data_IF_980772475840
#
_entry.id   IF_980772475840
#
_cell.length_a   1.000
_cell.length_b   1.000
_cell.length_c   1.000
_cell.angle_alpha   90.00
_cell.angle_beta   90.00
_cell.angle_gamma   90.00
#
_symmetry.space_group_name_H-M   'P 1'
#
loop_
_entity.id
_entity.type
_entity.pdbx_description
1 polymer ?
#
# COMPACT_ATOMS: atom_id res chain seq x y z
N UNK A 1 1.68 -15.60 -11.62
CA UNK A 1 1.52 -15.84 -12.80
C UNK A 1 3.11 -15.80 -13.35
N UNK A 2 3.23 -14.63 -13.65
CA UNK A 2 4.78 -14.18 -14.48
C UNK A 2 6.25 -15.14 -14.17
N UNK A 3 6.42 -15.37 -13.27
CA UNK A 3 7.49 -16.52 -12.67
C UNK A 3 7.13 -17.68 -12.95
N UNK A 4 5.88 -17.99 -13.01
CA UNK A 4 5.16 -19.16 -13.65
C UNK A 4 5.75 -19.38 -15.08
N UNK A 5 5.21 -18.74 -16.08
CA UNK A 5 5.33 -18.56 -17.36
C UNK A 5 6.72 -18.11 -17.51
N UNK A 6 7.45 -17.36 -16.94
CA UNK A 6 9.29 -17.54 -16.58
C UNK A 6 9.78 -18.90 -16.93
N UNK A 7 9.52 -19.74 -15.52
CA UNK A 7 9.56 -21.23 -15.43
C UNK A 7 9.52 -21.92 -16.38
N UNK A 8 8.67 -21.90 -17.25
CA UNK A 8 7.70 -22.75 -17.98
C UNK A 8 8.42 -22.72 -19.42
N UNK A 9 8.75 -21.32 -19.85
CA UNK A 9 9.48 -20.67 -21.11
C UNK A 9 10.71 -21.26 -21.13
N UNK A 10 11.27 -21.34 -19.71
CA UNK A 10 12.93 -21.89 -19.30
C UNK A 10 13.14 -23.39 -19.45
N UNK A 11 12.08 -23.99 -19.24
CA UNK A 11 12.45 -25.76 -19.13
C UNK A 11 11.89 -26.47 -20.15
N UNK A 12 10.12 -25.89 -20.65
CA UNK A 12 10.13 -26.41 -22.03
C UNK A 12 10.67 -25.73 -23.21
N UNK A 13 11.95 -25.14 -22.82
CA UNK A 13 12.39 -24.71 -24.02
C UNK A 13 11.06 -23.75 -25.28
N UNK A 14 10.29 -23.38 -24.50
CA UNK A 14 9.34 -22.60 -25.53
C UNK A 14 9.99 -21.13 -25.56
N UNK A 15 8.76 -20.25 -26.10
CA UNK A 15 9.11 -18.86 -25.86
C UNK A 15 9.18 -18.47 -25.13
N UNK A 16 9.52 -16.72 -25.24
CA UNK A 16 9.07 -16.23 -23.57
C UNK A 16 8.00 -15.33 -24.06
N UNK A 17 7.15 -15.28 -25.37
CA UNK A 17 6.49 -14.48 -25.46
C UNK A 17 5.55 -14.47 -24.24
N UNK A 18 4.58 -15.48 -23.86
CA UNK A 18 3.54 -15.39 -22.71
C UNK A 18 4.23 -14.38 -21.94
N UNK A 19 5.24 -14.66 -20.92
CA UNK A 19 6.06 -14.10 -20.16
C UNK A 19 5.91 -12.57 -20.09
N UNK A 20 6.35 -12.01 -21.40
CA UNK A 20 6.45 -10.52 -22.21
C UNK A 20 5.33 -9.98 -21.67
N UNK A 21 3.74 -10.85 -22.50
CA UNK A 21 2.55 -10.25 -22.73
C UNK A 21 1.83 -9.99 -21.26
N UNK A 22 2.92 -10.92 -20.04
CA UNK A 22 2.51 -10.36 -18.76
C UNK A 22 2.81 -9.45 -18.14
N UNK A 23 4.42 -8.78 -18.28
CA UNK A 23 5.18 -8.16 -18.16
C UNK A 23 4.69 -6.64 -18.99
N UNK A 24 4.12 -6.80 -19.97
CA UNK A 24 3.08 -5.77 -21.03
C UNK A 24 2.06 -5.32 -19.89
N UNK A 25 1.38 -5.97 -19.82
CA UNK A 25 0.22 -6.10 -18.67
C UNK A 25 0.78 -5.20 -17.46
N UNK A 26 1.53 -5.71 -16.72
CA UNK A 26 2.16 -5.00 -15.44
C UNK A 26 2.87 -3.65 -15.95
N UNK A 27 3.40 -3.66 -17.11
CA UNK A 27 4.02 -1.96 -17.61
C UNK A 27 2.65 -1.46 -17.56
N UNK A 28 1.64 -1.67 -17.85
CA UNK A 28 0.32 -0.72 -18.02
C UNK A 28 -0.35 -0.23 -16.76
N UNK A 29 -0.50 -1.17 -15.96
CA UNK A 29 -1.41 -0.84 -14.95
C UNK A 29 -0.26 -0.62 -13.69
N UNK A 30 1.13 -0.63 -13.51
CA UNK A 30 1.90 -0.17 -12.60
C UNK A 30 3.04 -0.18 -13.00
N UNK A 31 3.80 1.09 -14.23
CA UNK A 31 4.96 0.91 -14.76
C UNK A 31 6.24 0.36 -13.91
N UNK A 32 6.13 1.20 -12.39
CA UNK A 32 7.83 0.59 -11.89
C UNK A 32 8.12 -0.56 -11.59
N UNK A 33 6.32 -1.34 -11.16
CA UNK A 33 6.82 -2.67 -10.67
C UNK A 33 7.85 -3.98 -12.15
N UNK A 34 7.28 -3.25 -13.23
CA UNK A 34 8.33 -4.10 -14.30
C UNK A 34 9.45 -4.21 -14.06
N UNK A 35 9.74 -3.26 -13.38
CA UNK A 35 11.57 -3.37 -13.05
C UNK A 35 11.96 -4.46 -11.85
N UNK A 36 11.03 -4.60 -11.16
CA UNK A 36 10.96 -5.81 -9.68
C UNK A 36 10.89 -7.01 -10.76
N UNK A 37 9.85 -7.31 -11.91
CA UNK A 37 10.12 -8.33 -12.53
C UNK A 37 11.15 -8.93 -13.31
N UNK A 38 11.58 -7.79 -13.75
CA UNK A 38 12.43 -7.89 -14.82
C UNK A 38 14.04 -7.71 -13.90
N UNK A 39 14.35 -7.36 -12.80
CA UNK A 39 15.05 -7.77 -12.32
C UNK A 39 15.01 -8.98 -11.22
N UNK A 40 14.21 -9.33 -10.60
CA UNK A 40 13.82 -10.90 -10.52
C UNK A 40 14.80 -11.76 -10.98
N UNK A 41 14.28 -11.87 -12.94
CA UNK A 41 14.31 -12.71 -14.03
C UNK A 41 15.74 -12.65 -14.17
N UNK A 42 16.07 -11.45 -14.04
CA UNK A 42 18.06 -11.13 -14.20
C UNK A 42 18.80 -11.31 -13.25
N UNK A 43 18.39 -11.31 -12.08
CA UNK A 43 19.22 -12.07 -10.74
C UNK A 43 19.09 -13.49 -10.87
N UNK A 44 17.75 -14.44 -11.31
CA UNK A 44 17.49 -15.75 -11.68
C UNK A 44 18.52 -16.23 -12.65
N UNK A 45 18.91 -15.21 -13.51
CA UNK A 45 20.17 -16.13 -14.77
C UNK A 45 21.08 -16.01 -14.04
N UNK A 46 21.77 -14.75 -13.20
CA UNK A 46 22.68 -14.66 -12.98
C UNK A 46 23.19 -15.59 -11.32
N UNK A 47 22.21 -16.05 -10.81
CA UNK A 47 22.13 -17.18 -10.06
C UNK A 47 21.87 -18.82 -10.22
N UNK A 48 21.54 -18.98 -11.59
CA UNK A 48 21.28 -20.39 -12.20
C UNK A 48 22.22 -20.29 -13.29
N UNK A 49 23.92 -20.80 -12.99
CA UNK A 49 24.61 -20.83 -13.96
C UNK A 49 24.39 -21.67 -15.50
N UNK A 50 23.86 -22.76 -15.36
CA UNK A 50 23.14 -23.60 -16.34
C UNK A 50 21.83 -22.73 -17.60
N UNK A 51 21.36 -21.58 -16.90
CA UNK A 51 20.51 -20.92 -17.57
C UNK A 51 21.04 -19.67 -18.32
N UNK A 52 22.20 -19.15 -18.19
CA UNK A 52 22.48 -18.33 -18.76
C UNK A 52 22.63 -18.25 -20.12
N UNK A 53 22.62 -19.07 -20.75
CA UNK A 53 22.95 -19.49 -22.41
C UNK A 53 20.99 -18.73 -22.93
N UNK A 54 20.29 -18.40 -21.91
CA UNK A 54 19.29 -18.93 -23.04
C UNK A 54 18.83 -17.32 -22.45
N UNK A 55 19.88 -16.58 -22.02
CA UNK A 55 19.36 -15.04 -22.06
C UNK A 55 19.01 -14.22 -22.96
N UNK A 56 19.63 -14.54 -24.16
CA UNK A 56 19.68 -13.99 -25.12
C UNK A 56 18.11 -14.63 -26.23
N UNK A 57 17.68 -15.68 -25.97
CA UNK A 57 16.13 -16.01 -26.05
C UNK A 57 15.08 -15.24 -25.03
N UNK A 58 15.42 -14.73 -23.81
CA UNK A 58 14.43 -13.75 -23.38
C UNK A 58 14.68 -12.45 -23.51
N UNK A 59 15.84 -11.55 -24.14
CA UNK A 59 15.88 -10.58 -24.17
C UNK A 59 15.15 -10.44 -25.35
N UNK A 60 15.38 -10.94 -26.73
CA UNK A 60 14.96 -10.23 -28.35
C UNK A 60 13.65 -10.45 -27.96
N UNK A 61 12.12 -11.44 -27.14
CA UNK A 61 11.04 -10.93 -27.00
C UNK A 61 10.57 -9.77 -26.48
N UNK A 62 11.52 -9.51 -25.01
CA UNK A 62 11.31 -8.39 -24.43
C UNK A 62 11.56 -7.01 -24.97
N UNK A 63 12.48 -6.87 -25.81
CA UNK A 63 12.82 -5.62 -26.88
C UNK A 63 11.49 -5.75 -28.00
N UNK A 64 11.25 -6.58 -28.39
CA UNK A 64 9.60 -6.74 -28.97
C UNK A 64 8.29 -6.04 -28.55
N UNK A 65 8.34 -6.43 -27.30
CA UNK A 65 6.87 -6.44 -26.47
C UNK A 65 7.48 -4.87 -25.99
N UNK A 66 8.50 -4.29 -25.42
CA UNK A 66 8.36 -3.11 -24.83
C UNK A 66 8.23 -1.92 -25.77
N UNK A 67 7.94 -1.52 -26.92
CA UNK A 67 7.42 -0.88 -27.89
C UNK A 67 5.70 -1.23 -27.52
N UNK A 68 5.17 -2.19 -27.87
CA UNK A 68 3.99 -2.56 -27.86
C UNK A 68 3.29 -2.16 -26.24
N UNK A 69 3.93 -2.51 -25.19
CA UNK A 69 3.72 -2.03 -23.93
C UNK A 69 3.59 -0.33 -23.58
N UNK A 70 4.94 0.10 -24.10
CA UNK A 70 5.26 1.68 -24.51
C UNK A 70 3.77 2.70 -25.28
N UNK A 71 3.26 1.73 -26.30
CA UNK A 71 2.57 2.53 -26.99
C UNK A 71 1.73 3.52 -26.40
N UNK A 72 0.74 3.11 -25.27
CA UNK A 72 0.13 4.26 -24.82
C UNK A 72 0.45 4.91 -23.82
N UNK A 73 1.45 4.97 -23.26
CA UNK A 73 2.80 5.97 -22.81
C UNK A 73 2.87 7.14 -24.25
N UNK A 74 3.39 6.47 -24.93
CA UNK A 74 3.56 7.57 -26.16
C UNK A 74 2.29 8.41 -26.29
N UNK A 75 1.00 7.48 -27.00
CA UNK A 75 0.08 8.51 -27.20
C UNK A 75 -0.23 9.39 -26.27
N UNK A 76 -0.33 9.09 -24.98
CA UNK A 76 -0.53 9.99 -23.46
C UNK A 76 0.69 10.85 -23.72
N UNK A 77 1.92 10.93 -24.08
CA UNK A 77 2.61 11.94 -24.11
C UNK A 77 2.61 12.69 -25.50
N UNK A 78 1.82 12.36 -26.02
CA UNK A 78 1.90 13.22 -27.44
C UNK A 78 0.46 14.16 -27.04
N UNK A 79 -0.36 13.41 -26.95
CA UNK A 79 -2.02 14.00 -26.81
C UNK A 79 -1.82 15.38 -25.30
N UNK A 80 -1.06 14.97 -24.17
CA UNK A 80 -0.74 15.91 -23.23
C UNK A 80 0.87 15.92 -22.65
N UNK A 81 1.33 16.69 -23.53
CA UNK A 81 3.02 16.62 -23.47
C UNK A 81 3.78 16.85 -21.55
N UNK A 82 1.95 18.04 -21.37
CA UNK A 82 2.88 18.86 -19.94
C UNK A 82 2.57 17.64 -18.69
N UNK A 83 1.27 17.37 -18.63
CA UNK A 83 0.60 16.08 -18.20
C UNK A 83 1.82 14.82 -17.85
N UNK A 84 2.07 14.36 -19.44
CA UNK A 84 2.66 13.60 -19.30
C UNK A 84 4.08 13.65 -18.79
N UNK A 85 4.79 14.63 -18.84
CA UNK A 85 5.81 15.51 -17.98
C UNK A 85 6.01 15.12 -16.74
N UNK A 86 4.68 15.95 -16.14
CA UNK A 86 4.41 16.41 -14.46
C UNK A 86 4.03 14.72 -14.33
N UNK A 87 3.68 13.68 -14.32
CA UNK A 87 3.75 12.68 -14.25
C UNK A 87 5.35 11.48 -14.25
N UNK A 88 5.76 11.72 -15.10
CA UNK A 88 7.63 11.06 -15.56
C UNK A 88 8.09 12.05 -14.27
N UNK A 89 8.42 13.35 -13.95
CA UNK A 89 8.72 14.18 -12.90
C UNK A 89 8.73 13.84 -11.55
N UNK A 90 6.83 13.24 -11.40
CA UNK A 90 6.48 12.57 -10.12
C UNK A 90 7.08 11.39 -9.66
N UNK A 91 7.05 10.72 -10.92
CA UNK A 91 7.79 9.04 -10.63
C UNK A 91 8.93 8.98 -10.48
N UNK A 92 9.65 10.20 -10.87
CA UNK A 92 11.12 10.16 -10.67
C UNK A 92 11.55 11.04 -9.46
N UNK A 93 10.93 12.11 -9.25
CA UNK A 93 11.07 12.89 -7.79
C UNK A 93 11.11 12.17 -6.58
N UNK A 94 9.84 11.55 -6.71
CA UNK A 94 9.59 10.14 -5.75
C UNK A 94 10.94 9.23 -5.77
N UNK A 95 11.37 9.08 -6.44
CA UNK A 95 13.16 7.89 -6.59
C UNK A 95 14.08 9.33 -6.49
N UNK A 96 14.20 10.15 -6.54
CA UNK A 96 15.62 10.83 -6.47
C UNK A 96 15.71 12.14 -5.61
N UNK A 97 14.66 13.00 -5.05
CA UNK A 97 14.36 14.14 -4.53
C UNK A 97 14.44 14.69 -3.06
N UNK A 98 13.32 13.35 -2.32
CA UNK A 98 12.60 13.93 -1.30
C UNK A 98 14.41 14.11 0.05
N UNK A 99 14.06 15.44 0.50
CA UNK A 99 14.48 15.50 1.65
C UNK A 99 14.62 14.72 2.85
N UNK A 100 15.86 13.60 2.65
CA UNK A 100 15.64 12.31 3.51
C UNK A 100 15.07 12.62 5.11
N UNK A 101 13.85 12.48 5.21
CA UNK A 101 13.54 11.99 6.51
C UNK A 101 14.59 10.98 7.03
N UNK A 102 15.35 10.76 8.08
CA UNK A 102 16.30 9.88 8.12
C UNK A 102 15.88 8.48 8.73
N UNK A 103 14.11 8.45 9.04
CA UNK A 103 13.64 7.33 9.22
C UNK A 103 14.44 6.41 7.99
N UNK A 104 15.13 4.99 8.36
CA UNK A 104 15.63 4.30 7.60
C UNK A 104 14.36 3.42 6.75
N UNK A 105 14.78 3.53 5.76
CA UNK A 105 13.38 2.76 4.52
C UNK A 105 13.09 1.48 5.26
N UNK A 106 14.77 1.00 5.24
CA UNK A 106 15.06 -0.64 6.15
C UNK A 106 14.20 -1.31 7.48
N UNK A 107 14.24 0.10 7.94
CA UNK A 107 13.57 -0.07 9.66
C UNK A 107 11.87 -0.20 9.42
N UNK A 108 11.64 0.61 8.43
CA UNK A 108 10.02 1.29 7.98
C UNK A 108 9.14 -0.68 7.26
N UNK A 109 9.55 -0.97 6.49
CA UNK A 109 9.64 -1.96 6.22
C UNK A 109 10.15 -3.20 6.50
N UNK A 110 10.56 -3.48 7.23
CA UNK A 110 11.19 -4.07 8.26
C UNK A 110 9.70 -4.52 8.96
N UNK A 111 9.42 -3.12 9.79
CA UNK A 111 8.64 -3.23 10.60
C UNK A 111 6.72 -3.94 9.92
N UNK A 112 6.63 -3.31 8.89
CA UNK A 112 5.77 -3.90 8.42
C UNK A 112 5.42 -5.35 7.45
N UNK A 113 6.72 -6.02 7.12
CA UNK A 113 7.07 -7.18 7.25
C UNK A 113 6.79 -7.94 8.06
N UNK A 114 7.44 -8.21 9.06
CA UNK A 114 7.29 -8.31 10.36
C UNK A 114 5.80 -8.70 11.03
N UNK A 115 5.23 -7.51 10.78
CA UNK A 115 3.42 -7.53 10.89
C UNK A 115 2.40 -8.72 10.12
N UNK A 116 2.91 -8.09 8.82
CA UNK A 116 2.43 -9.04 8.11
C UNK A 116 2.85 -10.57 7.92
N UNK A 117 4.11 -10.84 7.42
CA UNK A 117 3.88 -12.22 8.14
C UNK A 117 4.35 -12.86 9.30
N UNK A 118 3.61 -12.15 10.40
CA UNK A 118 3.22 -12.77 11.88
C UNK A 118 2.33 -14.31 11.47
N UNK A 119 2.28 -15.28 12.38
CA UNK A 119 3.29 -15.84 13.02
C UNK A 119 4.39 -16.38 12.29
N UNK A 120 4.59 -16.59 11.09
CA UNK A 120 5.50 -17.03 10.42
C UNK A 120 6.93 -16.38 10.28
N UNK A 121 6.92 -14.93 10.85
CA UNK A 121 8.09 -14.23 10.81
C UNK A 121 9.13 -15.21 11.35
N UNK A 122 9.34 -16.16 12.32
CA UNK A 122 10.31 -16.86 13.05
C UNK A 122 10.56 -17.98 11.91
N UNK A 123 10.23 -18.62 11.04
CA UNK A 123 11.11 -19.50 10.24
C UNK A 123 11.10 -18.98 9.35
N UNK A 124 10.45 -17.98 8.67
CA UNK A 124 10.94 -17.11 7.56
C UNK A 124 12.63 -17.16 7.67
N UNK A 125 13.61 -16.55 8.11
CA UNK A 125 15.04 -16.74 8.12
C UNK A 125 15.46 -18.19 7.44
N UNK A 126 15.01 -19.07 8.44
CA UNK A 126 14.92 -20.88 7.99
C UNK A 126 14.43 -21.14 6.76
N UNK A 127 13.53 -21.02 6.40
CA UNK A 127 13.09 -21.10 4.69
C UNK A 127 13.74 -20.45 4.15
N UNK A 128 14.15 -19.11 3.55
CA UNK A 128 14.82 -17.95 2.65
C UNK A 128 16.35 -18.86 3.05
N UNK A 129 16.99 -19.44 3.74
CA UNK A 129 18.20 -19.72 3.76
C UNK A 129 18.65 -21.38 3.56
N UNK A 130 17.40 -22.17 4.40
CA UNK A 130 17.89 -23.44 4.26
C UNK A 130 16.84 -24.03 3.21
N UNK A 131 15.57 -23.52 2.65
CA UNK A 131 15.00 -24.37 1.74
C UNK A 131 15.51 -24.49 0.48
N UNK A 132 16.32 -24.12 -0.02
CA UNK A 132 17.06 -24.45 -1.66
C UNK A 132 17.62 -26.33 -1.00
N UNK A 133 18.16 -26.46 -0.17
CA UNK A 133 18.97 -27.36 0.25
C UNK A 133 18.30 -28.68 -0.11
N UNK A 134 19.03 -29.69 -1.38
CA UNK A 134 17.69 -30.70 -1.13
C UNK A 134 17.02 -31.21 -1.62
N UNK A 135 16.17 -29.95 -2.61
CA UNK A 135 15.41 -29.73 -3.81
C UNK A 135 15.96 -30.39 -5.02
N UNK A 136 15.23 -31.23 -5.89
CA UNK A 136 15.48 -31.65 -6.95
C UNK A 136 15.51 -30.45 -8.44
N UNK A 137 16.53 -30.76 -8.68
CA UNK A 137 16.92 -29.46 -10.28
C UNK A 137 15.48 -28.15 -9.96
N UNK A 138 14.65 -29.30 -10.86
CA UNK A 138 13.23 -27.87 -11.05
C UNK A 138 12.85 -27.71 -10.16
N UNK A 139 12.76 -28.10 -9.04
CA UNK A 139 11.79 -27.20 -7.99
C UNK A 139 13.17 -26.07 -7.19
N UNK A 140 14.39 -26.30 -7.13
CA UNK A 140 15.89 -25.64 -6.94
C UNK A 140 15.32 -24.37 -7.75
N UNK A 141 14.86 -24.55 -8.67
CA UNK A 141 14.43 -23.39 -9.89
C UNK A 141 13.44 -22.62 -9.50
N UNK A 142 12.54 -22.94 -9.13
CA UNK A 142 11.03 -22.62 -8.85
C UNK A 142 11.88 -21.81 -7.45
N UNK A 143 12.26 -22.48 -6.67
CA UNK A 143 12.51 -21.92 -5.10
C UNK A 143 13.34 -21.26 -5.41
N UNK A 144 14.48 -20.95 -6.43
CA UNK A 144 15.41 -19.37 -6.46
C UNK A 144 14.56 -18.63 -6.93
N UNK A 145 13.88 -18.47 -8.17
CA UNK A 145 13.12 -17.73 -8.58
C UNK A 145 12.21 -16.86 -7.73
N UNK A 146 11.28 -17.62 -7.04
CA UNK A 146 10.39 -17.28 -5.64
C UNK A 146 11.31 -16.23 -4.72
N UNK A 147 12.47 -16.22 -4.68
CA UNK A 147 13.41 -16.01 -3.72
C UNK A 147 13.93 -14.43 -4.49
N UNK A 148 14.09 -14.48 -5.45
CA UNK A 148 14.46 -13.18 -5.95
C UNK A 148 13.52 -12.60 -6.76
N UNK A 149 11.85 -13.11 -6.81
CA UNK A 149 10.83 -11.81 -6.49
C UNK A 149 10.68 -11.42 -5.20
N UNK A 150 10.91 -12.11 -4.40
CA UNK A 150 10.38 -11.55 -2.99
C UNK A 150 11.84 -10.30 -2.96
N UNK A 151 13.04 -10.64 -2.98
CA UNK A 151 14.03 -10.04 -2.82
C UNK A 151 14.03 -8.87 -3.93
N UNK A 152 13.89 -8.94 -4.94
CA UNK A 152 13.58 -7.36 -5.90
C UNK A 152 12.36 -6.84 -5.55
N UNK A 153 11.58 -7.27 -4.79
CA UNK A 153 10.50 -5.93 -4.39
C UNK A 153 10.70 -5.79 -3.40
N UNK A 154 11.37 -6.10 -2.37
CA UNK A 154 12.05 -5.75 -0.98
C UNK A 154 12.88 -4.39 -1.48
N UNK A 155 13.93 -5.12 -1.85
CA UNK A 155 14.84 -3.96 -2.53
C UNK A 155 14.59 -2.78 -3.66
N UNK A 156 13.28 -3.11 -4.44
CA UNK A 156 13.05 -2.01 -5.12
C UNK A 156 12.27 -0.72 -3.83
N UNK A 157 11.50 -1.10 -2.71
CA UNK A 157 10.92 0.05 -2.08
C UNK A 157 11.15 0.36 -1.23
N UNK A 158 12.81 -0.75 -1.10
CA UNK A 158 13.90 0.20 -0.16
C UNK A 158 14.53 1.34 -0.20
N UNK A 159 14.91 1.21 -1.75
CA UNK A 159 15.10 2.24 -2.47
C UNK A 159 14.43 3.69 -2.96
N UNK A 160 12.91 3.64 -3.09
CA UNK A 160 12.07 4.32 -3.16
C UNK A 160 12.11 5.11 -1.97
N UNK A 161 11.77 6.27 -1.77
CA UNK A 161 11.87 7.39 -0.79
C UNK A 161 10.32 7.15 -0.30
N UNK A 162 9.79 7.41 -1.25
CA UNK A 162 7.62 7.19 -0.35
C UNK A 162 7.40 6.07 0.15
N UNK A 163 6.95 6.22 1.18
CA UNK A 163 6.68 4.74 2.34
C UNK A 163 5.49 4.21 1.98
N UNK A 164 4.87 3.36 1.69
CA UNK A 164 3.62 3.09 1.97
C UNK A 164 3.18 1.53 2.42
N UNK A 165 2.82 1.16 3.79
CA UNK A 165 2.66 0.18 3.84
C UNK A 165 2.04 -1.05 3.01
N UNK A 166 1.47 -1.07 2.24
CA UNK A 166 1.07 -1.41 1.27
C UNK A 166 2.00 -1.60 -0.25
N UNK A 167 2.86 -1.02 0.01
CA UNK A 167 4.14 -1.27 -1.18
C UNK A 167 4.81 -2.64 -0.79
N UNK A 168 5.01 -3.07 0.31
CA UNK A 168 5.32 -4.58 0.41
C UNK A 168 4.63 -5.41 -0.15
N UNK A 169 3.20 -5.63 -0.26
CA UNK A 169 2.23 -6.13 -0.42
C UNK A 169 2.51 -7.29 -1.13
N UNK A 170 3.27 -6.96 -2.56
CA UNK A 170 3.11 -7.81 -3.45
C UNK A 170 4.34 -9.24 -3.37
N UNK A 171 5.14 -8.75 -2.26
CA UNK A 171 6.00 -9.92 -1.22
C UNK A 171 5.67 -10.86 -1.02
N UNK A 172 4.50 -10.77 -0.10
CA UNK A 172 3.62 -11.74 0.67
C UNK A 172 3.17 -12.77 -0.18
N UNK A 173 3.05 -12.78 -1.10
CA UNK A 173 2.79 -14.12 -2.22
C UNK A 173 3.95 -15.05 -2.06
N UNK A 174 5.07 -14.57 -2.82
CA UNK A 174 6.34 -14.81 -2.67
C UNK A 174 6.90 -15.92 -1.01
N UNK A 175 6.74 -14.85 -0.46
CA UNK A 175 7.54 -15.40 1.18
C UNK A 175 6.35 -16.37 2.09
N UNK A 176 4.65 -16.62 1.00
CA UNK A 176 3.53 -17.75 1.58
C UNK A 176 4.53 -18.99 0.53
N UNK A 177 4.47 -18.45 -0.38
CA UNK A 177 5.41 -19.80 -1.26
C UNK A 177 6.47 -20.32 -0.63
N UNK A 178 7.54 -19.74 -0.92
CA UNK A 178 8.68 -20.04 0.43
C UNK A 178 8.34 -20.84 1.62
N UNK A 179 7.96 -20.29 2.50
CA UNK A 179 7.29 -20.87 3.73
C UNK A 179 6.22 -22.16 3.19
N UNK A 180 5.70 -22.01 2.57
CA UNK A 180 5.00 -23.47 2.05
C UNK A 180 5.66 -24.80 1.41
N UNK A 181 6.74 -24.26 0.63
CA UNK A 181 7.81 -25.11 0.08
C UNK A 181 8.78 -25.90 1.29
N UNK A 182 9.09 -24.90 1.99
CA UNK A 182 10.11 -24.97 3.18
C UNK A 182 9.58 -26.17 4.07
N UNK A 183 7.97 -25.66 4.55
CA UNK A 183 7.38 -25.97 5.56
C UNK A 183 6.60 -27.80 5.08
N UNK A 184 6.47 -28.15 4.00
CA UNK A 184 6.30 -29.42 3.65
C UNK A 184 7.75 -30.06 3.69
N UNK A 185 8.51 -29.94 3.44
CA UNK A 185 9.96 -30.43 3.10
C UNK A 185 10.39 -30.54 4.87
N UNK A 186 10.12 -29.56 5.65
CA UNK A 186 10.66 -29.81 6.90
C UNK A 186 9.63 -30.84 7.75
N UNK A 187 8.06 -30.95 7.38
CA UNK A 187 7.19 -31.54 7.80
C UNK A 187 7.60 -33.17 7.32
N UNK A 188 8.33 -33.22 6.19
CA UNK A 188 8.42 -34.75 6.00
C UNK A 188 9.98 -35.45 6.41
N UNK A 189 10.68 -34.35 6.89
CA UNK A 189 11.92 -34.69 7.44
C UNK A 189 12.11 -35.32 8.82
N UNK A 190 10.72 -35.63 9.73
CA UNK A 190 10.99 -36.37 10.95
C UNK A 190 11.06 -35.16 12.17
N UNK A 191 11.75 -34.64 11.80
CA UNK A 191 12.51 -33.66 13.07
C UNK A 191 11.19 -32.57 13.25
N UNK A 192 10.17 -32.87 12.58
CA UNK A 192 8.75 -31.70 12.41
C UNK A 192 8.46 -31.64 13.93
N UNK A 193 8.41 -32.61 14.75
CA UNK A 193 7.53 -32.52 15.46
C UNK A 193 7.76 -31.57 16.99
N UNK A 194 9.65 -31.78 17.14
CA UNK A 194 10.07 -30.85 18.29
C UNK A 194 9.99 -29.11 18.17
N UNK A 195 10.35 -29.25 16.60
CA UNK A 195 10.72 -27.61 16.10
C UNK A 195 9.27 -27.33 16.04
N UNK A 196 8.07 -27.91 15.57
CA UNK A 196 6.47 -26.95 16.08
C UNK A 196 6.13 -26.54 17.38
N UNK A 197 6.35 -27.62 18.57
CA UNK A 197 6.18 -26.75 19.42
C UNK A 197 6.81 -25.33 20.24
N UNK A 198 8.14 -26.09 19.83
CA UNK A 198 8.99 -24.50 20.05
C UNK A 198 8.31 -23.55 19.24
N UNK A 199 7.73 -23.90 18.08
CA UNK A 199 7.07 -22.79 16.87
C UNK A 199 6.23 -22.37 17.09
N UNK A 200 4.93 -22.99 17.88
CA UNK A 200 3.71 -22.75 18.38
C UNK A 200 4.34 -21.74 19.48
N UNK A 201 5.07 -22.29 20.69
CA UNK A 201 4.96 -21.25 21.63
C UNK A 201 5.72 -20.21 21.93
N UNK A 202 6.93 -20.25 21.12
CA UNK A 202 7.19 -18.47 20.84
C UNK A 202 6.61 -17.29 20.30
N UNK A 203 5.80 -17.80 19.10
CA UNK A 203 4.97 -16.62 18.59
C UNK A 203 3.82 -16.20 19.03
N UNK A 204 3.31 -17.07 20.03
CA UNK A 204 2.04 -17.09 20.88
C UNK A 204 2.50 -16.27 22.69
N UNK A 205 3.94 -16.84 22.95
CA UNK A 205 4.70 -15.89 24.04
C UNK A 205 5.05 -14.62 23.57
N UNK A 206 5.65 -14.33 22.12
CA UNK A 206 5.90 -12.87 21.52
C UNK A 206 4.67 -12.35 21.44
N UNK A 207 3.62 -12.43 21.01
CA UNK A 207 2.20 -12.33 20.79
C UNK A 207 1.61 -11.58 22.03
N UNK A 208 2.06 -12.49 22.89
CA UNK A 208 1.47 -12.25 24.34
C UNK A 208 2.50 -11.16 24.95
N UNK A 209 3.91 -10.86 25.16
CA UNK A 209 5.18 -9.99 25.37
C UNK A 209 4.74 -8.48 24.56
N UNK A 210 5.05 -9.04 23.37
CA UNK A 210 4.69 -7.85 22.43
C UNK A 210 4.05 -7.25 21.72
N UNK A 211 2.74 -7.28 22.39
CA UNK A 211 1.75 -6.53 22.28
C UNK A 211 1.68 -5.16 23.09
N UNK A 212 2.83 -4.73 22.51
CA UNK A 212 2.83 -3.00 23.01
C UNK A 212 1.84 -2.51 22.49
N UNK A 213 0.52 -2.08 22.96
CA UNK A 213 -0.71 -1.32 22.29
C UNK A 213 -0.40 -0.40 21.92
N UNK A 214 0.58 0.31 21.95
CA UNK A 214 1.36 1.79 21.80
C UNK A 214 2.04 1.33 20.60
N UNK A 215 2.40 0.63 19.75
CA UNK A 215 3.43 0.21 18.74
C UNK A 215 1.79 0.59 17.74
N UNK A 216 1.51 2.07 16.86
CA UNK A 216 0.36 1.89 16.16
C UNK A 216 0.68 1.14 14.71
N UNK A 217 -0.46 0.20 14.96
CA UNK A 217 -0.35 -0.68 13.42
C UNK A 217 -0.21 0.11 12.11
N UNK A 218 0.36 -0.04 11.51
CA UNK A 218 0.89 1.12 10.04
C UNK A 218 -0.55 0.67 9.33
N UNK A 219 -0.65 -0.67 9.05
CA UNK A 219 -1.47 -1.14 8.58
C UNK A 219 -3.28 -0.27 8.53
N UNK A 220 -3.02 -0.47 9.70
CA UNK A 220 -4.18 0.08 10.49
C UNK A 220 -4.22 1.72 10.42
N UNK A 221 -3.54 2.54 10.57
CA UNK A 221 -2.87 3.64 10.13
C UNK A 221 -3.42 4.42 8.79
N UNK A 222 -3.24 3.00 7.46
CA UNK A 222 -3.17 3.53 6.23
C UNK A 222 -5.25 3.30 6.26
N UNK A 223 -5.43 2.02 6.62
CA UNK A 223 -6.98 1.81 6.68
C UNK A 223 -7.62 2.90 6.98
N UNK A 224 -6.97 3.61 7.95
CA UNK A 224 -7.80 4.49 8.42
C UNK A 224 -8.27 6.08 7.85
N UNK A 225 -7.25 6.03 6.42
CA UNK A 225 -7.24 6.70 5.53
C UNK A 225 -8.15 7.16 4.35
N UNK A 226 -8.36 5.48 4.14
CA UNK A 226 -9.74 5.15 3.10
C UNK A 226 -10.78 5.62 4.33
N UNK A 227 -12.02 5.97 3.30
CA UNK A 227 -13.38 6.50 3.95
C UNK A 227 -14.11 4.96 4.47
N UNK A 228 -14.20 5.23 5.67
CA UNK A 228 -14.78 3.48 6.21
C UNK A 228 -16.28 3.36 5.47
N UNK A 229 -16.19 2.23 4.16
CA UNK A 229 -17.34 1.89 3.90
C UNK A 229 -18.47 1.73 5.36
N UNK A 230 -19.94 2.05 5.25
CA UNK A 230 -20.69 2.03 6.14
C UNK A 230 -20.89 0.32 6.52
N UNK A 231 -20.56 -0.32 5.55
CA UNK A 231 -20.37 -1.93 5.17
C UNK A 231 -20.61 -2.40 6.75
N UNK A 232 -19.30 -2.04 7.87
CA UNK A 232 -19.23 -3.11 8.77
C UNK A 232 -19.29 -2.38 10.24
N UNK A 233 -20.03 -1.96 10.78
CA UNK A 233 -20.52 -2.02 12.21
C UNK A 233 -21.43 -3.56 12.57
N UNK A 234 -21.64 -4.51 11.76
CA UNK A 234 -22.03 -5.59 11.92
C UNK A 234 -21.69 -6.66 12.76
N UNK A 235 -21.62 -7.63 13.58
CA UNK A 235 -21.41 -8.40 14.53
C UNK A 235 -20.91 -9.27 12.93
N UNK A 236 -21.13 -9.71 12.24
CA UNK A 236 -20.07 -10.65 11.37
C UNK A 236 -18.82 -9.67 11.00
N UNK A 237 -18.27 -8.50 11.21
CA UNK A 237 -16.94 -8.66 11.29
C UNK A 237 -16.14 -9.35 12.57
N UNK A 238 -16.72 -9.75 13.24
CA UNK A 238 -15.82 -10.47 14.29
C UNK A 238 -16.50 -12.02 13.98
N UNK A 239 -17.59 -12.57 13.14
CA UNK A 239 -18.01 -13.90 12.95
C UNK A 239 -17.19 -14.65 11.60
N UNK A 240 -17.30 -13.58 11.19
CA UNK A 240 -16.68 -14.22 9.43
C UNK A 240 -15.42 -14.87 9.36
N UNK A 241 -14.42 -14.14 10.14
CA UNK A 241 -13.13 -15.02 10.05
C UNK A 241 -13.08 -16.45 10.85
N UNK A 242 -13.59 -16.76 11.75
CA UNK A 242 -13.91 -17.80 12.47
C UNK A 242 -14.92 -18.86 11.57
N UNK A 243 -15.91 -18.03 11.05
CA UNK A 243 -16.65 -19.37 9.55
C UNK A 243 -15.80 -19.61 8.43
N UNK A 244 -14.87 -18.61 8.51
CA UNK A 244 -14.13 -18.64 7.19
C UNK A 244 -13.03 -20.19 7.66
N UNK A 245 -12.04 -19.66 8.68
CA UNK A 245 -11.50 -21.11 9.45
C UNK A 245 -12.17 -22.17 9.58
N UNK A 246 -13.38 -22.15 9.89
CA UNK A 246 -14.26 -23.55 10.45
C UNK A 246 -14.49 -24.35 8.85
N UNK A 247 -15.02 -23.35 8.00
CA UNK A 247 -14.86 -23.86 6.06
C UNK A 247 -13.95 -24.64 6.01
N UNK A 248 -12.40 -23.92 5.92
CA UNK A 248 -11.24 -24.17 5.31
C UNK A 248 -10.97 -25.45 6.34
N UNK A 249 -10.93 -25.70 7.52
CA UNK A 249 -10.72 -26.84 8.31
C UNK A 249 -11.87 -27.96 7.76
N UNK A 250 -13.09 -28.02 7.53
CA UNK A 250 -13.81 -29.00 7.17
C UNK A 250 -13.40 -29.28 5.71
N UNK A 251 -12.79 -28.83 4.95
CA UNK A 251 -12.52 -28.52 3.40
C UNK A 251 -10.69 -29.63 3.75
N UNK A 252 -10.21 -29.44 4.62
CA UNK A 252 -8.66 -29.44 4.38
C UNK A 252 -8.55 -31.09 5.44
N UNK A 253 -9.31 -31.23 6.32
CA UNK A 253 -9.26 -31.85 7.14
C UNK A 253 -9.68 -33.54 6.71
N UNK A 254 -10.14 -34.12 5.58
CA UNK A 254 -10.32 -35.22 5.06
C UNK A 254 -9.62 -35.77 4.49
N UNK A 255 -8.91 -34.54 3.22
CA UNK A 255 -7.84 -34.54 2.57
C UNK A 255 -6.37 -35.34 2.60
N UNK A 256 -6.10 -35.48 4.31
CA UNK A 256 -4.91 -35.56 4.74
C UNK A 256 -5.37 -37.20 5.13
N UNK A 257 -4.61 -38.55 4.12
CA UNK A 257 -4.73 -39.14 4.55
C UNK A 257 -4.45 -40.87 5.07
N UNK A 258 -4.62 -41.74 5.46
CA UNK A 258 -5.20 -42.67 6.48
C UNK A 258 -4.08 -42.96 7.58
N UNK A 259 -3.00 -43.48 7.58
CA UNK A 259 -2.41 -44.44 8.21
C UNK A 259 -1.15 -44.01 9.59
N UNK A 260 -0.68 -42.76 9.61
CA UNK A 260 0.40 -42.90 9.99
C UNK A 260 -0.12 -41.20 10.95
N UNK A 261 -0.63 -40.26 11.05
CA UNK A 261 -0.59 -38.90 11.67
C UNK A 261 -1.67 -38.53 12.12
N UNK A 262 -2.34 -39.47 12.95
CA UNK A 262 -3.27 -38.94 13.81
C UNK A 262 -2.92 -37.51 15.11
N UNK A 263 -1.72 -37.56 15.07
CA UNK A 263 -1.30 -36.13 15.99
C UNK A 263 -0.60 -34.99 14.57
N UNK A 264 0.04 -35.53 13.83
CA UNK A 264 0.26 -34.07 13.42
C UNK A 264 -1.28 -33.81 12.26
N UNK A 265 -2.20 -34.10 12.14
CA UNK A 265 -3.37 -33.86 11.39
C UNK A 265 -4.17 -33.10 12.77
N UNK A 266 -3.85 -33.10 14.06
CA UNK A 266 -4.45 -32.50 15.17
C UNK A 266 -3.56 -30.95 15.12
N UNK A 267 -2.61 -31.16 14.85
CA UNK A 267 -1.25 -30.15 15.07
C UNK A 267 -1.53 -29.04 13.67
N UNK A 268 -1.93 -29.93 12.62
CA UNK A 268 -2.25 -28.77 11.36
C UNK A 268 -3.50 -28.65 11.64
N UNK A 269 -4.52 -29.34 11.76
CA UNK A 269 -5.73 -28.88 12.22
C UNK A 269 -5.92 -27.28 13.50
N UNK A 270 -5.29 -27.75 14.11
CA UNK A 270 -4.99 -26.64 15.41
C UNK A 270 -4.06 -25.37 14.81
N UNK A 271 -3.35 -25.89 14.14
CA UNK A 271 -2.66 -24.54 13.28
C UNK A 271 -3.06 -23.89 12.19
N UNK A 272 -4.08 -24.44 11.48
CA UNK A 272 -4.96 -23.52 10.54
C UNK A 272 -6.25 -22.84 11.56
N UNK A 273 -6.64 -23.51 12.44
CA UNK A 273 -7.76 -22.72 13.11
C UNK A 273 -6.67 -21.44 13.94
N UNK A 274 -6.29 -21.81 15.13
CA UNK A 274 -4.98 -21.05 15.73
C UNK A 274 -4.31 -19.81 15.18
N UNK A 275 -3.86 -20.10 13.77
CA UNK A 275 -3.44 -19.13 13.43
C UNK A 275 -4.37 -17.78 12.16
N UNK A 276 -5.13 -17.88 11.73
CA UNK A 276 -6.24 -17.32 11.23
C UNK A 276 -6.70 -16.46 12.92
N UNK A 277 -7.23 -17.23 13.44
CA UNK A 277 -8.00 -16.54 14.89
C UNK A 277 -6.68 -15.79 15.27
N UNK A 278 -5.43 -16.29 15.61
CA UNK A 278 -4.52 -15.03 16.50
C UNK A 278 -4.27 -13.73 15.15
N UNK A 279 -4.35 -14.23 13.79
CA UNK A 279 -3.88 -13.06 12.70
C UNK A 279 -5.51 -12.07 12.62
N UNK A 280 -6.99 -13.04 12.79
CA UNK A 280 -8.25 -11.70 12.89
C UNK A 280 -8.30 -11.14 14.27
N UNK A 281 -7.55 -11.57 15.42
CA UNK A 281 -7.99 -11.09 16.56
C UNK A 281 -7.04 -9.70 16.91
N UNK A 282 -5.47 -10.03 15.65
CA UNK A 282 -4.19 -9.27 15.89
C UNK A 282 -5.20 -7.60 15.05
N UNK A 283 -5.78 -8.01 13.77
CA UNK A 283 -6.56 -7.07 13.24
C UNK A 283 -7.56 -6.53 14.21
N UNK A 284 -7.90 -7.33 14.47
CA UNK A 284 -9.54 -6.56 15.39
C UNK A 284 -9.59 -5.74 16.75
N UNK A 285 -7.92 -6.14 17.25
CA UNK A 285 -7.58 -5.23 18.35
C UNK A 285 -6.89 -3.96 18.28
N UNK A 286 -6.10 -3.94 16.59
CA UNK A 286 -5.67 -2.62 16.57
C UNK A 286 -7.12 -1.34 16.05
N UNK A 287 -7.66 -1.84 15.93
CA UNK A 287 -9.41 -1.26 15.58
C UNK A 287 -9.67 -0.14 16.04
N UNK A 288 -9.94 -0.37 17.73
CA UNK A 288 -10.84 0.89 18.47
C UNK A 288 -9.61 1.51 19.03
N UNK A 289 -8.22 1.94 18.73
CA UNK A 289 -7.23 2.20 19.77
C UNK A 289 -6.81 3.82 18.77
N UNK A 290 -7.58 3.93 17.81
CA UNK A 290 -7.41 5.03 16.84
C UNK A 290 -8.65 6.08 16.54
N UNK A 291 -9.41 6.70 17.14
CA UNK A 291 -10.12 7.95 17.00
C UNK A 291 -9.71 8.75 16.02
N UNK A 292 -8.94 8.15 14.93
CA UNK A 292 -8.12 9.42 14.23
C UNK A 292 -9.27 9.32 13.21
N UNK A 293 -10.30 10.11 13.40
CA UNK A 293 -11.17 10.69 11.79
C UNK A 293 -9.86 11.60 11.65
N UNK A 294 -9.96 11.00 9.76
CA UNK A 294 -8.86 11.72 8.93
C UNK A 294 -9.54 13.03 9.33
N UNK A 295 -8.47 14.03 8.37
CA UNK A 295 -9.37 15.65 8.12
C UNK A 295 -10.04 15.48 6.95
N UNK A 296 -9.74 14.41 6.17
CA UNK A 296 -10.93 14.53 4.83
C UNK A 296 -12.54 14.02 5.31
N UNK A 297 -12.89 12.94 6.40
CA UNK A 297 -13.53 12.40 7.04
C UNK A 297 -14.15 13.38 8.32
N UNK A 298 -13.73 14.12 8.60
CA UNK A 298 -13.84 15.48 9.91
C UNK A 298 -14.40 16.39 8.68
N UNK A 299 -13.57 16.51 7.62
CA UNK A 299 -14.76 17.45 6.33
C UNK A 299 -15.83 16.89 5.79
N UNK A 300 -15.51 15.89 5.73
CA UNK A 300 -17.09 15.06 5.11
C UNK A 300 -18.02 14.94 6.29
N UNK A 301 -17.68 14.75 7.47
CA UNK A 301 -18.59 15.00 8.05
C UNK A 301 -19.43 16.47 8.64
N UNK A 302 -18.77 17.41 8.78
CA UNK A 302 -18.82 18.75 8.50
C UNK A 302 -19.70 19.24 7.64
N UNK A 303 -20.02 18.61 6.39
CA UNK A 303 -20.30 18.79 5.13
C UNK A 303 -21.31 18.08 5.02
N UNK A 304 -21.59 16.77 5.87
CA UNK A 304 -22.68 16.20 5.42
C UNK A 304 -24.05 16.87 6.68
N UNK A 305 -22.76 17.55 8.13
CA UNK A 305 -24.19 17.68 8.64
C UNK A 305 -24.63 19.29 8.36
N UNK A 306 -23.52 20.19 7.84
CA UNK A 306 -24.48 21.45 7.40
C UNK A 306 -25.29 20.62 6.53
N UNK A 307 -25.17 19.96 5.24
CA UNK A 307 -26.54 19.49 4.43
C UNK A 307 -27.65 19.39 5.15
N UNK A 308 -27.25 18.54 6.19
CA UNK A 308 -28.62 18.28 7.12
C UNK A 308 -29.02 19.02 7.95
N UNK A 309 -28.74 20.41 8.06
CA UNK A 309 -28.91 21.13 8.94
C UNK A 309 -29.50 22.46 8.12
N UNK A 310 -29.76 22.25 6.47
CA UNK A 310 -30.05 22.90 5.43
C UNK A 310 -28.95 24.22 5.50
N UNK A 311 -28.08 24.42 6.11
CA UNK A 311 -26.70 25.29 5.72
C UNK A 311 -26.72 25.22 4.17
N UNK A 312 -26.89 26.34 3.63
CA UNK A 312 -25.91 26.60 1.89
C UNK A 312 -24.48 26.48 2.12
N UNK A 313 -23.82 25.51 1.81
CA UNK A 313 -22.74 25.32 1.79
C UNK A 313 -21.74 26.29 0.45
N UNK A 314 -21.61 28.04 1.37
CA UNK A 314 -20.62 28.59 0.52
C UNK A 314 -19.37 28.51 0.15
N UNK A 315 -18.91 28.67 -1.23
CA UNK A 315 -17.53 28.15 -1.61
C UNK A 315 -17.41 29.89 -1.58
N UNK A 316 -15.48 29.69 -1.36
CA UNK A 316 -14.58 28.86 -0.87
C UNK A 316 -14.93 28.44 0.17
N UNK A 317 -14.45 27.15 0.71
CA UNK A 317 -14.21 26.81 1.78
C UNK A 317 -12.65 26.60 2.14
N UNK A 318 -12.67 27.74 3.52
CA UNK A 318 -11.30 27.46 4.15
C UNK A 318 -10.95 26.14 4.50
N UNK A 319 -9.90 25.41 4.11
CA UNK A 319 -9.75 24.10 4.92
C UNK A 319 -8.74 24.51 5.50
N UNK A 320 -9.02 24.71 7.21
CA UNK A 320 -7.70 24.83 8.16
C UNK A 320 -6.98 23.60 8.88
N UNK A 321 -5.85 23.33 7.54
CA UNK A 321 -4.86 22.31 7.67
C UNK A 321 -3.25 22.58 7.15
N UNK A 322 -2.01 22.10 7.58
CA UNK A 322 -0.90 22.69 6.95
C UNK A 322 -0.60 21.36 5.87
N UNK A 323 -2.00 20.79 5.07
CA UNK A 323 -1.28 19.76 4.15
C UNK A 323 -2.49 19.41 3.72
N UNK A 324 -3.39 20.38 2.94
CA UNK A 324 -4.68 19.84 2.33
C UNK A 324 -4.40 19.96 0.59
N UNK A 325 -3.74 19.06 0.11
CA UNK A 325 -3.74 18.64 -0.92
C UNK A 325 -4.72 17.69 -1.09
N UNK A 326 -6.11 18.01 -1.34
CA UNK A 326 -7.28 17.67 -1.88
C UNK A 326 -7.71 17.11 -2.89
N UNK A 327 -6.54 16.42 -4.02
CA UNK A 327 -6.76 15.77 -5.18
C UNK A 327 -7.05 14.40 -5.19
N UNK A 328 -8.12 14.02 -5.76
CA UNK A 328 -9.00 12.64 -5.88
C UNK A 328 -9.99 11.99 -4.39
N UNK A 329 -10.67 13.06 -3.90
CA UNK A 329 -11.57 12.24 -2.44
C UNK A 329 -13.78 12.25 -2.92
N UNK A 330 -13.97 12.84 -4.14
CA UNK A 330 -15.21 12.94 -3.88
C UNK A 330 -16.15 12.03 -5.33
N UNK A 331 -15.10 11.65 -6.52
CA UNK A 331 -15.78 12.01 -7.24
C UNK A 331 -16.24 12.52 -8.51
N UNK A 332 -16.79 13.30 -7.45
CA UNK A 332 -16.63 15.07 -8.52
C UNK A 332 -15.22 15.87 -8.03
N UNK A 333 -14.83 16.40 -9.57
CA UNK A 333 -13.88 17.45 -9.37
C UNK A 333 -13.70 18.92 -8.58
N UNK A 334 -13.25 18.90 -7.99
CA UNK A 334 -13.24 20.30 -7.02
C UNK A 334 -12.07 20.75 -7.10
N UNK A 335 -12.06 22.03 -8.17
CA UNK A 335 -10.71 22.95 -8.19
C UNK A 335 -10.52 23.72 -7.25
N UNK A 336 -9.23 23.49 -6.49
CA UNK A 336 -8.64 24.01 -5.39
C UNK A 336 -7.68 25.47 -5.91
N UNK A 337 -8.01 26.80 -5.36
CA UNK A 337 -7.54 27.79 -5.38
C UNK A 337 -6.50 28.17 -4.56
N UNK A 338 -5.15 28.31 -5.03
CA UNK A 338 -3.67 28.63 -4.16
C UNK A 338 -3.88 30.57 -3.89
N UNK A 339 -4.75 31.16 -3.96
CA UNK A 339 -4.45 32.49 -3.69
C UNK A 339 -5.61 32.85 -3.34
N UNK A 340 -6.14 33.68 -2.47
CA UNK A 340 -6.87 34.22 -1.83
C UNK A 340 -6.21 35.79 -0.90
N UNK A 341 -6.38 36.85 -1.52
CA UNK A 341 -6.05 38.17 -0.63
C UNK A 341 -4.39 37.86 -0.82
N UNK A 342 -3.73 37.67 -1.83
CA UNK A 342 -2.01 37.55 -1.73
C UNK A 342 -1.54 36.13 -0.79
N UNK A 343 -2.30 35.75 0.37
CA UNK A 343 -1.69 34.72 0.95
C UNK A 343 -2.77 33.02 0.37
N UNK A 344 -1.42 32.24 0.47
CA UNK A 344 -1.12 30.74 -0.38
C UNK A 344 -2.03 29.99 0.86
N UNK A 345 -3.49 29.95 0.63
CA UNK A 345 -4.65 29.69 1.42
C UNK A 345 -5.11 28.40 0.71
N UNK A 346 -5.18 27.28 0.55
CA UNK A 346 -5.64 25.96 -0.24
C UNK A 346 -7.06 26.24 0.30
N UNK A 347 -8.19 26.52 -1.01
CA UNK A 347 -9.50 26.54 -0.63
C UNK A 347 -10.35 25.82 -2.23
N UNK A 348 -11.18 24.94 -1.28
CA UNK A 348 -12.00 24.71 -2.26
C UNK A 348 -13.37 25.78 -3.19
N UNK A 349 -13.42 25.69 -4.55
CA UNK A 349 -13.91 26.41 -5.48
C UNK A 349 -15.08 25.95 -5.87
N UNK A 350 -15.77 24.65 -5.22
CA UNK A 350 -16.30 23.94 -5.77
C UNK A 350 -16.73 23.11 -6.37
N UNK A 351 -17.95 22.33 -7.16
CA UNK A 351 -17.77 20.57 -8.10
C UNK A 351 -17.25 21.95 -9.42
N UNK A 352 -16.62 20.72 -10.24
CA UNK A 352 -16.77 21.01 -11.75
C UNK A 352 -17.92 20.52 -12.33
N UNK A 353 -18.77 21.15 -13.14
CA UNK A 353 -19.86 21.36 -13.47
C UNK A 353 -20.91 21.71 -12.54
N UNK A 354 -21.29 22.01 -11.70
CA UNK A 354 -22.28 22.87 -10.94
C UNK A 354 -22.81 24.30 -11.46
N UNK A 355 -23.86 24.41 -11.69
CA UNK A 355 -24.07 25.68 -11.69
C UNK A 355 -23.96 27.04 -10.68
N UNK A 356 -23.26 28.02 -10.92
CA UNK A 356 -22.69 28.78 -9.79
C UNK A 356 -24.15 29.39 -9.50
N UNK A 357 -24.45 29.03 -8.19
CA UNK A 357 -25.66 29.70 -7.49
C UNK A 357 -24.60 30.84 -6.88
N UNK A 358 -24.79 31.70 -7.90
CA UNK A 358 -24.20 33.11 -7.83
C UNK A 358 -24.70 33.78 -8.95
N UNK A 359 -25.16 33.67 -9.74
CA UNK A 359 -26.15 35.15 -10.32
C UNK A 359 -27.13 35.37 -9.38
N UNK A 360 -26.58 35.68 -8.42
CA UNK A 360 -26.87 36.99 -7.35
C UNK A 360 -27.85 37.91 -8.04
N UNK A 361 -28.86 38.30 -9.03
CA UNK A 361 -29.11 39.43 -9.01
C UNK A 361 -28.81 40.95 -8.74
N UNK A 362 -27.84 41.88 -8.82
CA UNK A 362 -27.55 42.73 -8.24
C UNK A 362 -28.95 43.07 -7.63
N UNK A 363 -28.76 43.41 -6.41
CA UNK A 363 -30.10 44.26 -5.42
C UNK A 363 -30.41 45.45 -6.06
N UNK A 364 -31.20 45.61 -7.09
CA UNK A 364 -31.51 47.02 -7.66
C UNK A 364 -31.89 48.28 -6.48
N UNK A 365 -31.14 49.29 -6.70
CA UNK A 365 -31.90 50.69 -6.28
C UNK A 365 -32.75 50.86 -5.50
N UNK A 366 -32.09 51.40 -3.87
CA UNK A 366 -33.31 51.94 -3.49
C UNK A 366 -33.16 53.37 -3.68
N UNK A 367 -34.34 54.43 -3.93
CA UNK A 367 -34.38 55.85 -4.31
C UNK A 367 -34.47 56.58 -2.51
N UNK A 368 -33.99 57.51 -2.46
CA UNK A 368 -34.13 58.45 -1.80
C UNK A 368 -33.89 58.64 -0.45
N UNK A 369 -32.97 58.94 0.47
CA UNK A 369 -32.86 59.96 1.55
C UNK A 369 -31.86 61.03 1.76
N UNK A 370 -31.94 61.64 1.70
CA UNK A 370 -31.62 63.15 1.57
C UNK A 370 -30.61 63.00 3.16
N UNK A 371 -29.48 63.46 3.53
CA UNK A 371 -29.57 63.62 4.88
C UNK A 371 -27.70 63.56 5.55
N UNK A 372 -27.25 64.94 5.17
CA UNK A 372 -26.55 65.78 6.10
C UNK A 372 -25.22 65.25 7.22
N UNK A 373 -24.44 65.85 7.10
CA UNK A 373 -23.52 65.38 8.44
C UNK A 373 -22.56 64.46 8.81
N UNK A 374 -21.49 64.46 8.98
CA UNK A 374 -20.74 63.95 9.67
C UNK A 374 -18.74 63.54 9.18
N UNK A 375 -17.96 64.30 8.57
CA UNK A 375 -16.81 64.33 8.36
C UNK A 375 -16.05 63.29 9.91
N UNK A 376 -16.26 62.56 10.09
CA UNK A 376 -15.29 61.53 10.85
C UNK A 376 -13.86 61.23 10.82
N UNK A 377 -12.78 62.26 10.73
CA UNK A 377 -11.11 62.01 10.79
C UNK A 377 -10.81 60.27 11.19
N UNK A 378 -10.23 59.91 10.21
CA UNK A 378 -9.77 58.86 10.45
C UNK A 378 -8.43 58.90 11.35
N UNK A 379 -8.14 58.37 12.62
CA UNK A 379 -6.87 58.22 13.45
C UNK A 379 -5.75 57.70 12.73
N UNK A 380 -4.34 58.25 12.03
CA UNK A 380 -3.33 58.56 11.75
C UNK A 380 -2.52 57.24 12.36
N UNK A 381 -2.72 55.59 11.96
CA UNK A 381 -1.38 54.80 12.59
C UNK A 381 0.13 55.17 12.69
N UNK A 382 0.45 56.03 13.33
CA UNK A 382 1.48 56.00 13.50
C UNK A 382 1.72 55.76 15.02
N UNK A 383 2.20 54.45 15.37
CA UNK A 383 2.78 54.30 16.99
C UNK A 383 2.64 52.78 16.93
N UNK A 384 3.11 52.17 16.74
CA UNK A 384 4.64 50.71 16.85
C UNK A 384 5.52 50.89 17.44
N UNK A 385 5.93 50.04 18.34
CA UNK A 385 7.27 50.67 19.06
C UNK A 385 7.66 49.77 18.74
N UNK A 386 9.33 50.19 18.24
CA UNK A 386 10.38 48.75 18.11
C UNK A 386 10.29 47.59 18.96
N UNK A 387 10.17 46.64 17.74
CA UNK A 387 10.31 44.66 18.44
C UNK A 387 11.68 44.88 19.04
N UNK A 388 12.17 44.60 20.02
CA UNK A 388 13.56 44.52 20.55
C UNK A 388 14.02 42.77 19.73
N UNK A 389 15.25 43.27 18.89
CA UNK A 389 15.73 42.14 19.24
C UNK A 389 16.71 41.37 20.03
N UNK A 390 15.89 40.16 20.90
CA UNK A 390 17.10 39.50 21.73
C UNK A 390 17.89 38.40 21.11
N UNK A 391 19.20 39.23 21.12
CA UNK A 391 20.34 38.10 21.17
C UNK A 391 20.34 36.84 22.28
N UNK A 392 21.01 36.20 22.14
CA UNK A 392 21.48 35.11 23.29
C UNK A 392 20.30 34.17 23.68
N UNK A 393 21.27 33.06 23.84
CA UNK A 393 22.79 32.35 23.40
C UNK A 393 22.29 30.52 23.57
#
# INVERSE_FOLDING_TARGET
WIAYEFLRALREERSFLRNHLALIVLLNLKSPLLLVAVAAELVFFLASPHHRGQIGRWVRPLLLAVPLGAGWFVVQGLRDPEGFRYVVNLMFSELSTGRREPQNNFVYYFHVLMYGLFPYVLILPAALVLGVRGAGPERRDFEVLIRCFAGAVLVFFLIVQKKFPWYVMPAYPFFAMVLGTWTVRFLRSGAAYRFWWALLFVPVLIGMLGFEPRVPDPLARALLTFPRPTLAEGWWRDVAPIVVAVALMQHFLPRVGPAEIRFQRVVVAVALVCLPVLASLRVAASLPVTPVVSANDRLRTELRRRETAGETTSFPMLVKGPHSVARYYFGDAYDVGRKLGGRRVPHLIGPKGGVRTGDAEPVGDSPGESGDGGRKLIPRRDDAPPVRKGEDR
#
